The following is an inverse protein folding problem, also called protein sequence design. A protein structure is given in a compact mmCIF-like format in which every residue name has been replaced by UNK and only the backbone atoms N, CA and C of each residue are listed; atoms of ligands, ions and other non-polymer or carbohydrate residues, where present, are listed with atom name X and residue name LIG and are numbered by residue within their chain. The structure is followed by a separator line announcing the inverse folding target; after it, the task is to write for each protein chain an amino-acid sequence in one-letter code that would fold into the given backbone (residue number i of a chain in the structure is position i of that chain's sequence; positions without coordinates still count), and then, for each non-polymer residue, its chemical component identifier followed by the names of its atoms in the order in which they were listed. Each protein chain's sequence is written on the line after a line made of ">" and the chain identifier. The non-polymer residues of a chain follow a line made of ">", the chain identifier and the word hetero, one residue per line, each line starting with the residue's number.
data_IF_568344875296
#
_entry.id   IF_568344875296
#
_cell.length_a   1.000
_cell.length_b   1.000
_cell.length_c   1.000
_cell.angle_alpha   90.00
_cell.angle_beta   90.00
_cell.angle_gamma   90.00
#
_symmetry.space_group_name_H-M   'P 1'
#
loop_
_entity.id
_entity.type
_entity.pdbx_description
1 polymer ?
#
# COMPACT_ATOMS: atom_id res chain seq x y z
N UNK A 1 -17.25 29.75 -48.35
CA UNK A 1 -15.72 29.69 -47.73
C UNK A 1 -16.22 29.96 -46.36
N UNK A 2 -15.84 31.01 -45.47
CA UNK A 2 -16.12 31.54 -44.39
C UNK A 2 -16.34 30.45 -43.24
N UNK A 3 -17.76 29.42 -44.14
CA UNK A 3 -18.54 28.74 -43.42
C UNK A 3 -17.75 27.32 -42.92
N UNK A 4 -17.31 27.00 -44.50
CA UNK A 4 -16.56 25.68 -44.08
C UNK A 4 -14.95 25.88 -43.60
N UNK A 5 -14.15 27.39 -43.24
CA UNK A 5 -13.06 27.62 -42.26
C UNK A 5 -14.00 27.43 -40.76
N UNK A 6 -14.90 27.92 -40.74
CA UNK A 6 -15.89 27.87 -38.94
C UNK A 6 -16.16 26.53 -38.69
N UNK A 7 -16.36 25.86 -39.28
CA UNK A 7 -16.37 24.37 -39.55
C UNK A 7 -16.11 23.57 -38.68
N UNK A 8 -15.05 23.75 -39.62
CA UNK A 8 -13.28 22.89 -39.83
C UNK A 8 -12.61 23.62 -38.46
N UNK A 9 -12.73 25.14 -37.79
CA UNK A 9 -12.56 25.50 -36.52
C UNK A 9 -13.40 24.81 -35.38
N UNK A 10 -14.14 24.94 -35.27
CA UNK A 10 -15.25 24.21 -34.53
C UNK A 10 -14.36 22.57 -33.89
N UNK A 11 -14.42 21.80 -35.29
CA UNK A 11 -14.19 20.57 -35.42
C UNK A 11 -12.78 20.28 -34.63
N UNK A 12 -12.08 21.27 -34.49
CA UNK A 12 -10.44 21.06 -34.50
C UNK A 12 -10.21 21.19 -32.98
N UNK A 13 -11.33 22.16 -32.29
CA UNK A 13 -11.41 22.29 -30.98
C UNK A 13 -12.40 21.43 -30.17
N UNK A 14 -13.33 20.81 -30.95
CA UNK A 14 -13.82 19.77 -30.79
C UNK A 14 -13.03 18.54 -30.49
N UNK A 15 -11.83 18.13 -31.27
CA UNK A 15 -11.19 17.10 -31.01
C UNK A 15 -10.17 17.27 -30.35
N UNK A 16 -9.79 18.90 -29.75
CA UNK A 16 -8.58 18.81 -29.01
C UNK A 16 -8.98 18.18 -27.61
N UNK A 17 -10.53 18.59 -27.10
CA UNK A 17 -11.18 18.60 -26.26
C UNK A 17 -11.01 16.93 -25.44
N UNK A 18 -11.55 16.35 -26.53
CA UNK A 18 -11.74 15.11 -26.59
C UNK A 18 -10.60 14.43 -25.77
N UNK A 19 -9.73 14.31 -27.29
CA UNK A 19 -8.17 14.64 -27.01
C UNK A 19 -7.55 14.35 -25.22
N UNK A 20 -7.91 15.38 -24.97
CA UNK A 20 -7.22 15.98 -23.75
C UNK A 20 -8.25 15.20 -22.28
N UNK A 21 -9.27 15.37 -22.84
CA UNK A 21 -10.69 14.06 -21.57
C UNK A 21 -9.72 12.98 -21.73
N UNK A 22 -9.52 12.30 -22.80
CA UNK A 22 -9.24 10.80 -23.15
C UNK A 22 -7.78 10.60 -22.29
N UNK A 23 -7.06 11.18 -22.90
CA UNK A 23 -6.18 11.06 -22.15
C UNK A 23 -5.69 11.06 -20.32
N UNK A 24 -6.77 12.64 -19.83
CA UNK A 24 -7.35 12.45 -18.06
C UNK A 24 -7.64 11.23 -17.91
N UNK A 25 -8.53 10.63 -18.75
CA UNK A 25 -9.29 9.17 -18.38
C UNK A 25 -8.53 8.10 -18.23
N UNK A 26 -7.24 7.99 -19.45
CA UNK A 26 -6.45 7.23 -18.87
C UNK A 26 -5.23 7.45 -17.77
N UNK A 27 -4.79 8.27 -17.69
CA UNK A 27 -3.94 8.19 -16.71
C UNK A 27 -4.72 8.45 -15.31
N UNK A 28 -6.33 8.18 -14.50
CA UNK A 28 -7.14 7.84 -13.60
C UNK A 28 -6.88 6.47 -13.76
N UNK A 29 -7.09 5.73 -14.57
CA UNK A 29 -7.28 4.39 -15.12
C UNK A 29 -6.14 3.62 -14.50
N UNK A 30 -4.45 3.82 -15.47
CA UNK A 30 -3.35 3.94 -14.55
C UNK A 30 -3.01 3.99 -13.17
N UNK A 31 -3.42 5.20 -12.82
CA UNK A 31 -2.98 5.37 -11.44
C UNK A 31 -3.75 4.16 -10.20
N UNK A 32 -5.70 4.17 -10.45
CA UNK A 32 -6.41 3.16 -9.59
C UNK A 32 -5.93 1.41 -9.86
N UNK A 33 -5.27 1.52 -11.01
CA UNK A 33 -4.51 -0.21 -11.24
C UNK A 33 -3.67 -0.31 -10.62
N UNK A 34 -2.28 1.02 -10.29
CA UNK A 34 -1.29 0.87 -9.76
C UNK A 34 -1.53 0.75 -7.84
N UNK A 35 -2.43 1.16 -7.30
CA UNK A 35 -3.42 1.38 -6.21
C UNK A 35 -4.02 -0.30 -5.94
N UNK A 36 -4.48 -0.48 -6.92
CA UNK A 36 -5.00 -1.99 -6.39
C UNK A 36 -3.93 -2.99 -6.85
N UNK A 37 -2.86 -3.00 -7.40
CA UNK A 37 -1.39 -3.46 -7.66
C UNK A 37 -0.96 -3.49 -6.03
N UNK A 38 -0.87 -2.06 -5.52
CA UNK A 38 0.11 -2.21 -4.20
C UNK A 38 -0.74 -2.49 -2.82
N UNK A 39 -2.39 -2.76 -3.26
CA UNK A 39 -3.20 -3.41 -2.47
C UNK A 39 -2.81 -5.11 -2.25
N UNK A 40 -2.78 -5.38 -3.43
CA UNK A 40 -2.62 -6.60 -3.57
C UNK A 40 -1.31 -7.07 -2.95
N UNK A 41 -0.22 -6.49 -3.15
CA UNK A 41 1.35 -6.81 -2.63
C UNK A 41 1.30 -6.17 -1.35
N UNK A 42 0.45 -5.43 -0.80
CA UNK A 42 0.36 -5.15 0.59
C UNK A 42 -0.15 -6.85 1.52
N UNK A 43 -1.02 -7.63 0.84
CA UNK A 43 -1.40 -9.02 1.42
C UNK A 43 0.20 -9.83 0.93
N UNK A 44 0.45 -9.78 -0.56
CA UNK A 44 1.72 -10.67 -0.36
C UNK A 44 2.60 -10.71 0.57
N UNK A 45 3.25 -9.01 1.07
CA UNK A 45 4.62 -8.76 1.85
C UNK A 45 3.84 -9.84 3.26
N UNK A 46 2.45 -9.65 3.27
CA UNK A 46 1.89 -10.62 5.22
C UNK A 46 2.04 -11.46 4.47
N UNK A 47 2.20 -12.54 3.86
CA UNK A 47 2.20 -13.97 3.01
C UNK A 47 3.45 -14.10 2.97
N UNK A 48 4.48 -13.82 2.46
CA UNK A 48 6.02 -13.85 2.63
C UNK A 48 6.69 -13.92 3.68
N UNK A 49 6.53 -12.26 4.55
CA UNK A 49 7.07 -11.68 5.65
C UNK A 49 6.13 -12.35 6.71
N UNK A 50 5.51 -13.27 7.48
CA UNK A 50 4.52 -13.42 8.24
C UNK A 50 5.01 -13.23 9.98
N UNK A 51 4.70 -11.93 10.42
CA UNK A 51 5.31 -11.35 11.68
C UNK A 51 4.25 -12.65 13.07
N UNK A 52 3.38 -12.66 12.30
CA UNK A 52 2.44 -13.27 13.34
C UNK A 52 2.66 -15.01 13.44
N UNK A 53 4.02 -15.57 12.78
CA UNK A 53 4.67 -16.79 13.00
C UNK A 53 5.84 -16.69 13.43
N UNK A 54 6.31 -15.79 13.34
CA UNK A 54 7.71 -15.32 14.36
C UNK A 54 7.32 -15.13 16.04
N UNK A 55 8.50 -16.58 16.60
CA UNK A 55 8.32 -16.40 18.19
C UNK A 55 8.49 -15.13 18.43
N UNK A 56 8.61 -13.96 18.62
CA UNK A 56 9.28 -13.24 18.81
C UNK A 56 8.97 -11.63 18.04
N UNK A 57 8.37 -11.11 18.35
CA UNK A 57 8.35 -10.01 17.27
C UNK A 57 9.47 -8.66 17.88
N UNK A 58 10.23 -8.10 17.09
CA UNK A 58 11.30 -7.41 17.53
C UNK A 58 11.30 -5.68 16.50
N UNK A 59 10.91 -4.46 17.63
CA UNK A 59 10.61 -3.56 16.94
C UNK A 59 12.02 -3.26 16.18
N UNK A 60 11.47 -2.71 15.22
CA UNK A 60 12.71 -2.35 13.66
C UNK A 60 11.86 -2.05 12.48
N UNK A 61 12.84 -1.87 11.66
CA UNK A 61 12.35 -1.77 10.35
C UNK A 61 13.02 -2.35 9.07
N UNK A 62 11.98 -2.94 8.40
CA UNK A 62 12.37 -3.87 7.45
C UNK A 62 12.07 -3.29 5.80
N UNK A 63 12.70 -3.86 4.76
CA UNK A 63 12.66 -3.55 3.78
C UNK A 63 13.07 -4.23 2.10
N UNK A 64 11.97 -3.94 1.22
CA UNK A 64 12.77 -5.40 0.33
C UNK A 64 11.67 -4.89 -0.85
N UNK A 65 11.94 -5.81 -2.20
CA UNK A 65 11.61 -5.73 -3.35
C UNK A 65 10.75 -6.98 -3.81
N UNK A 66 9.34 -6.54 -4.74
CA UNK A 66 8.87 -7.47 -5.27
C UNK A 66 9.55 -8.57 -6.74
N UNK A 67 9.94 -10.00 -6.08
CA UNK A 67 10.75 -10.75 -7.75
C UNK A 67 8.74 -10.87 -8.67
N UNK A 68 9.35 -9.88 -9.99
CA UNK A 68 8.34 -9.95 -10.84
C UNK A 68 7.44 -8.94 -11.11
N UNK A 69 7.69 -8.09 -10.02
CA UNK A 69 6.67 -6.83 -9.99
C UNK A 69 7.46 -5.50 -10.11
N UNK A 70 8.70 -4.88 -10.96
CA UNK A 70 9.37 -3.76 -10.99
C UNK A 70 8.83 -2.79 -10.72
N UNK A 71 9.61 -1.93 -9.96
CA UNK A 71 9.42 -0.29 -9.43
C UNK A 71 8.38 -0.53 -8.55
N UNK A 72 8.49 -1.43 -7.63
CA UNK A 72 7.53 -1.57 -6.44
C UNK A 72 8.53 -2.02 -5.33
N UNK A 73 8.11 -0.95 -4.39
CA UNK A 73 9.52 -1.75 -2.94
C UNK A 73 8.58 -1.66 -1.82
N UNK A 74 8.48 -2.36 -1.13
CA UNK A 74 7.93 -2.61 0.47
C UNK A 74 8.87 -1.87 1.52
N UNK A 75 8.38 -1.35 2.64
CA UNK A 75 9.08 -0.87 3.91
C UNK A 75 7.74 -1.55 5.08
N UNK A 76 8.24 -2.03 6.16
CA UNK A 76 7.85 -2.46 7.41
C UNK A 76 8.54 -1.70 8.73
N UNK A 77 7.56 -0.99 9.47
CA UNK A 77 8.30 -0.33 10.42
C UNK A 77 7.30 -0.79 11.41
N UNK A 78 8.00 -1.72 12.71
CA UNK A 78 7.43 -2.13 14.02
C UNK A 78 7.96 -1.02 15.13
N UNK A 79 6.81 -0.66 15.47
CA UNK A 79 7.05 -0.14 16.99
C UNK A 79 5.77 -0.45 18.28
N UNK A 80 6.75 -0.46 19.27
CA UNK A 80 5.72 -0.78 21.07
C UNK A 80 5.20 0.31 20.73
N UNK A 81 3.97 -0.30 20.89
CA UNK A 81 2.74 0.86 21.78
C UNK A 81 2.82 0.37 22.99
N UNK A 82 2.51 2.22 23.84
CA UNK A 82 2.66 1.84 25.67
C UNK A 82 4.10 1.44 25.92
N UNK A 83 4.14 0.03 27.08
CA UNK A 83 5.03 -0.58 27.64
C UNK A 83 5.05 -1.71 27.10
N UNK A 84 6.39 -2.42 27.06
CA UNK A 84 6.62 -3.56 26.03
C UNK A 84 5.78 -4.84 26.93
N UNK A 85 5.75 -4.74 28.19
CA UNK A 85 4.99 -5.69 28.73
C UNK A 85 3.63 -6.14 28.49
N UNK A 86 2.97 -4.53 27.65
CA UNK A 86 1.67 -4.81 27.59
C UNK A 86 1.26 -6.07 26.53
N UNK A 87 2.83 -5.71 24.92
CA UNK A 87 2.53 -6.84 23.64
C UNK A 87 2.12 -6.46 22.73
N UNK A 88 1.64 -5.04 22.64
CA UNK A 88 1.19 -4.49 21.84
C UNK A 88 2.27 -3.96 20.65
N UNK A 89 1.89 -3.73 19.68
CA UNK A 89 2.88 -3.18 18.53
C UNK A 89 2.21 -3.05 17.45
N UNK A 90 2.38 -1.77 16.65
CA UNK A 90 1.57 -0.80 15.63
C UNK A 90 3.08 -1.51 14.97
N UNK A 91 2.43 -1.66 13.54
CA UNK A 91 2.99 -2.28 12.36
C UNK A 91 2.61 -1.38 10.93
N UNK A 92 3.57 -0.43 10.47
CA UNK A 92 3.08 0.48 9.32
C UNK A 92 4.07 -0.35 8.35
N UNK A 93 3.22 -0.86 7.10
CA UNK A 93 3.59 -1.64 5.68
C UNK A 93 2.91 -0.60 4.82
N UNK A 94 4.36 -0.26 4.27
CA UNK A 94 4.18 0.63 3.22
C UNK A 94 4.93 0.35 1.57
N UNK A 95 3.84 0.48 0.85
CA UNK A 95 4.16 0.42 -0.76
C UNK A 95 4.63 1.20 -1.54
N UNK A 96 5.39 1.38 -1.81
CA UNK A 96 6.05 2.87 -2.79
C UNK A 96 6.43 2.19 -4.31
N UNK A 97 5.66 3.65 -5.06
CA UNK A 97 6.75 3.37 -6.69
C UNK A 97 6.70 4.38 -7.42
N UNK A 98 7.04 4.63 -8.19
CA UNK A 98 7.06 6.14 -9.34
C UNK A 98 6.20 5.79 -10.21
N UNK A 99 5.30 6.71 -10.28
CA UNK A 99 4.47 6.98 -11.88
C UNK A 99 3.98 8.30 -12.39
N UNK A 100 5.22 8.83 -13.39
CA UNK A 100 5.33 9.96 -13.94
C UNK A 100 6.56 10.69 -13.29
N UNK A 101 7.53 9.84 -12.90
CA UNK A 101 8.29 11.04 -12.29
C UNK A 101 8.38 11.09 -10.53
N UNK A 102 6.79 11.23 -10.26
CA UNK A 102 6.48 10.84 -9.23
C UNK A 102 6.51 10.02 -7.76
N UNK A 103 6.86 9.48 -7.15
CA UNK A 103 7.31 8.98 -5.67
C UNK A 103 5.58 8.62 -5.42
N UNK A 104 5.00 7.72 -5.32
CA UNK A 104 3.14 7.09 -4.71
C UNK A 104 3.46 6.15 -3.81
N UNK A 105 3.20 6.54 -2.75
CA UNK A 105 2.62 5.09 -1.49
C UNK A 105 1.56 4.80 -1.20
N UNK A 106 0.99 3.40 -0.79
CA UNK A 106 0.07 3.04 -0.11
C UNK A 106 0.07 2.55 1.21
N UNK A 107 0.04 2.81 2.34
CA UNK A 107 0.12 2.47 3.72
C UNK A 107 -0.92 1.63 4.54
N UNK A 108 -0.44 0.91 5.16
CA UNK A 108 -1.38 0.28 5.99
C UNK A 108 -1.04 -0.30 7.73
N UNK A 109 -2.24 0.89 8.56
CA UNK A 109 -1.29 0.15 9.87
C UNK A 109 -2.22 -0.70 10.77
N UNK A 110 -1.20 -1.69 11.40
CA UNK A 110 -1.82 -3.15 11.83
C UNK A 110 -1.23 -3.16 13.33
N UNK A 111 -2.17 -2.91 14.03
CA UNK A 111 -2.29 -3.42 15.66
C UNK A 111 -1.51 -4.89 15.78
N UNK A 112 -0.47 -5.30 16.32
CA UNK A 112 -0.28 -6.93 16.76
C UNK A 112 -0.36 -6.78 18.29
N UNK A 113 -1.26 -7.78 18.42
CA UNK A 113 -1.12 -8.10 20.24
C UNK A 113 -0.40 -9.40 20.33
N UNK A 114 0.61 -9.61 21.11
CA UNK A 114 1.29 -10.58 21.34
C UNK A 114 2.05 -10.68 22.98
N UNK A 115 1.27 -10.78 24.09
CA UNK A 115 1.85 -11.12 25.41
C UNK A 115 2.67 -12.01 25.40
N UNK A 116 3.89 -11.38 26.10
CA UNK A 116 4.97 -12.32 26.59
C UNK A 116 4.16 -13.53 27.40
N UNK A 117 4.45 -14.76 27.31
CA UNK A 117 3.66 -16.35 28.15
C UNK A 117 4.20 -15.72 29.52
N UNK A 118 3.01 -15.44 30.32
CA UNK A 118 3.81 -15.38 32.22
C UNK A 118 3.91 -17.18 32.34
N UNK A 119 5.02 -17.45 32.41
CA UNK A 119 4.90 -18.74 32.94
C UNK A 119 4.31 -18.91 34.27
N UNK A 120 2.69 -19.40 33.96
CA UNK A 120 2.28 -19.96 35.70
C UNK A 120 0.66 -19.62 35.91
N UNK A 121 -0.31 -19.69 35.18
CA UNK A 121 -1.35 -19.85 35.32
C UNK A 121 -2.02 -21.43 35.97
N UNK A 122 -1.99 -21.48 37.31
CA UNK A 122 -2.83 -22.86 37.83
C UNK A 122 -3.72 -22.72 37.51
N UNK A 123 -4.89 -23.21 36.77
CA UNK A 123 -5.72 -23.10 36.67
C UNK A 123 -6.54 -24.13 37.98
N UNK A 124 -6.85 -23.47 39.56
CA UNK A 124 -7.13 -24.32 40.20
C UNK A 124 -8.49 -24.37 39.96
N UNK A 125 -9.06 -25.29 39.14
CA UNK A 125 -10.79 -26.03 39.51
C UNK A 125 -10.72 -26.12 40.81
N UNK A 126 -11.50 -25.79 41.49
CA UNK A 126 -12.29 -25.45 42.53
C UNK A 126 -13.87 -27.18 42.58
N UNK A 127 -13.35 -27.57 43.32
CA UNK A 127 -14.73 -28.81 43.20
C UNK A 127 -16.02 -28.35 43.40
#
# INVERSE_FOLDING_TARGET
>A
MIEVMLAITILGLGLTVLIATTSRCLAVVRQAKNYETARHLLGRVELEHPLQLEEKIEAGSDSGDFSGVPGFQWTRDIEVVGKEEDGLFSVLTRIAWSDSGRKRSEEVITYLYRPEEKKGGTVVSKP
#
